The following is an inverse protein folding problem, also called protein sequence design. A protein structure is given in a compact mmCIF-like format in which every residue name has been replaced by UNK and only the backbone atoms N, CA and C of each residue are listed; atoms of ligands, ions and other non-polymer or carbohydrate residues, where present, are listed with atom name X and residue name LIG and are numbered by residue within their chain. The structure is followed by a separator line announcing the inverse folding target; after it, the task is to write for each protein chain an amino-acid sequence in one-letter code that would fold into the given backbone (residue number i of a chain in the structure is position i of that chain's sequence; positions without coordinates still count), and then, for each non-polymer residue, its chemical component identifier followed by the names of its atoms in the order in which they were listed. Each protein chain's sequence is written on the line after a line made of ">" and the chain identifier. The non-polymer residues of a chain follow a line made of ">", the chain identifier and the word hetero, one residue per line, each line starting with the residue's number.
data_IF_852960433838
#
_entry.id   IF_852960433838
#
_cell.length_a   1.000
_cell.length_b   1.000
_cell.length_c   1.000
_cell.angle_alpha   90.00
_cell.angle_beta   90.00
_cell.angle_gamma   90.00
#
_symmetry.space_group_name_H-M   'P 1'
#
loop_
_entity.id
_entity.type
_entity.pdbx_description
1 polymer ?
#
# COMPACT_ATOMS: atom_id res chain seq x y z
N UNK A 1 2.53 -11.85 20.31
CA UNK A 1 2.65 -10.27 20.54
C UNK A 1 1.88 -9.89 18.99
N UNK A 2 0.99 -9.12 18.92
CA UNK A 2 0.48 -8.63 18.38
C UNK A 2 1.19 -7.27 17.30
N UNK A 3 0.92 -7.95 15.68
CA UNK A 3 1.68 -6.83 14.30
C UNK A 3 0.18 -6.73 14.04
N UNK A 4 -0.47 -5.87 13.72
CA UNK A 4 -1.51 -5.19 13.13
C UNK A 4 -1.01 -3.68 12.16
N UNK A 5 -0.65 -3.97 11.12
CA UNK A 5 -1.01 -2.37 9.98
C UNK A 5 -2.33 -2.59 9.63
N UNK A 6 -2.94 -0.72 9.27
CA UNK A 6 -4.18 -0.82 8.75
C UNK A 6 -3.56 0.60 7.90
N UNK A 7 -3.78 0.72 6.47
CA UNK A 7 -3.15 1.66 5.56
C UNK A 7 -4.17 1.84 4.77
N UNK A 8 -4.17 3.15 4.76
CA UNK A 8 -5.65 4.31 3.96
C UNK A 8 -4.33 4.99 3.01
N UNK A 9 -4.74 4.98 1.48
CA UNK A 9 -3.78 5.79 1.09
C UNK A 9 -4.55 5.48 -0.69
N UNK A 10 -3.45 6.52 -1.55
CA UNK A 10 -3.80 6.20 -2.80
C UNK A 10 -2.46 5.35 -3.86
N UNK A 11 -3.19 4.67 -4.65
CA UNK A 11 -2.48 3.68 -5.36
C UNK A 11 -1.48 5.00 -6.28
N UNK A 12 -0.06 4.49 -5.94
CA UNK A 12 1.16 4.88 -7.03
C UNK A 12 1.19 4.65 -8.16
N UNK A 13 0.69 3.21 -8.04
CA UNK A 13 1.05 2.57 -9.95
C UNK A 13 -0.28 1.26 -9.72
N UNK A 14 -0.60 1.16 -10.85
CA UNK A 14 -1.55 -0.03 -10.93
C UNK A 14 -0.67 -1.22 -10.07
N UNK A 15 -1.48 -2.08 -9.47
CA UNK A 15 -1.12 -3.60 -9.10
C UNK A 15 0.07 -4.53 -10.00
N UNK A 16 0.99 -5.08 -9.86
CA UNK A 16 1.48 -5.88 -10.61
C UNK A 16 1.37 -7.00 -10.03
N UNK A 17 0.67 -8.48 -10.39
CA UNK A 17 0.19 -9.87 -10.23
C UNK A 17 1.49 -10.31 -10.88
N UNK A 18 2.05 -11.17 -10.50
CA UNK A 18 3.15 -12.18 -10.97
C UNK A 18 2.64 -13.61 -10.34
N UNK A 19 2.30 -14.57 -11.14
CA UNK A 19 2.13 -16.18 -10.96
C UNK A 19 3.54 -16.78 -10.79
N UNK A 20 3.68 -17.44 -9.79
CA UNK A 20 5.33 -18.38 -9.67
C UNK A 20 4.89 -19.37 -9.97
N UNK A 21 5.84 -20.14 -10.55
CA UNK A 21 5.83 -21.32 -11.32
C UNK A 21 5.17 -22.35 -9.89
N UNK A 22 5.80 -22.12 -8.91
CA UNK A 22 4.84 -22.99 -7.94
C UNK A 22 3.08 -22.76 -7.25
N UNK A 23 2.71 -21.97 -8.40
CA UNK A 23 0.82 -21.83 -8.19
C UNK A 23 0.88 -20.96 -7.45
N UNK A 24 1.65 -20.12 -6.62
CA UNK A 24 1.52 -18.54 -5.39
C UNK A 24 1.33 -17.73 -6.74
N UNK A 25 -0.04 -16.98 -6.66
CA UNK A 25 0.06 -15.44 -7.56
C UNK A 25 0.51 -14.77 -5.98
N UNK A 26 1.21 -13.93 -6.60
CA UNK A 26 2.07 -12.82 -6.10
C UNK A 26 1.30 -11.44 -6.36
N UNK A 27 0.85 -10.31 -5.89
CA UNK A 27 0.32 -8.83 -6.07
C UNK A 27 1.22 -8.23 -5.16
N UNK A 28 1.96 -7.34 -6.31
CA UNK A 28 3.12 -6.00 -5.65
C UNK A 28 2.51 -4.95 -5.85
N UNK A 29 2.01 -3.81 -4.94
CA UNK A 29 1.97 -2.62 -5.56
C UNK A 29 2.37 -1.20 -4.27
N UNK A 30 2.08 -0.16 -4.39
CA UNK A 30 2.38 0.98 -3.71
C UNK A 30 1.70 1.49 -3.36
N UNK A 31 1.53 2.12 -1.90
CA UNK A 31 0.19 3.27 -1.24
C UNK A 31 0.87 3.89 -0.91
N UNK A 32 0.44 5.64 -1.69
CA UNK A 32 1.30 6.79 -0.58
C UNK A 32 -0.02 7.17 0.03
N UNK A 33 0.78 7.43 1.07
CA UNK A 33 0.22 8.03 2.64
C UNK A 33 0.19 9.61 2.68
N UNK A 34 -0.67 10.44 2.67
CA UNK A 34 -0.21 11.79 2.60
C UNK A 34 -0.87 12.14 4.37
N UNK A 35 0.56 12.40 5.06
CA UNK A 35 0.23 13.19 6.74
C UNK A 35 -0.04 14.83 6.13
N UNK A 36 -0.93 15.44 6.63
CA UNK A 36 -0.94 16.78 7.06
C UNK A 36 -1.15 17.41 8.45
N UNK A 37 0.39 17.85 8.96
CA UNK A 37 0.42 18.14 10.20
C UNK A 37 0.88 19.47 10.53
N UNK A 38 0.20 20.17 11.24
CA UNK A 38 0.33 21.64 11.30
C UNK A 38 1.95 21.53 12.93
N UNK A 39 2.95 21.79 12.08
CA UNK A 39 3.85 21.88 13.26
C UNK A 39 3.56 23.36 13.85
N UNK A 40 3.64 22.77 15.28
CA UNK A 40 3.58 23.66 16.60
C UNK A 40 4.40 24.97 16.58
N UNK A 41 5.76 24.29 16.37
CA UNK A 41 7.18 25.43 16.60
C UNK A 41 7.37 26.36 15.67
N UNK A 42 6.91 25.73 14.25
CA UNK A 42 7.21 26.62 12.87
C UNK A 42 6.03 27.53 12.35
N UNK A 43 4.55 26.74 12.99
CA UNK A 43 2.94 27.37 12.45
C UNK A 43 2.92 27.21 10.83
N UNK A 44 3.90 26.49 10.44
CA UNK A 44 3.71 25.75 8.94
C UNK A 44 3.17 24.67 8.89
N UNK A 45 2.15 24.15 7.91
CA UNK A 45 1.49 22.87 7.38
C UNK A 45 2.74 22.40 6.49
N UNK A 46 2.86 21.14 7.00
CA UNK A 46 4.00 20.13 6.77
C UNK A 46 2.96 19.18 5.95
N UNK A 47 3.21 18.84 4.67
CA UNK A 47 2.90 17.75 3.84
C UNK A 47 3.62 16.64 3.52
N UNK A 48 3.89 15.76 4.32
CA UNK A 48 4.64 14.53 4.04
C UNK A 48 4.01 13.42 3.77
N UNK A 49 4.79 13.31 2.58
CA UNK A 49 4.38 11.67 2.04
C UNK A 49 4.69 10.58 2.31
N UNK A 50 4.49 9.49 2.32
CA UNK A 50 4.94 8.30 2.53
C UNK A 50 4.57 7.05 2.03
N UNK A 51 5.64 6.22 1.24
CA UNK A 51 5.56 5.36 0.56
C UNK A 51 5.82 4.14 0.78
N UNK A 52 4.56 3.20 0.83
CA UNK A 52 4.58 2.18 1.52
C UNK A 52 4.21 0.95 0.74
N UNK A 53 5.65 -0.04 0.48
CA UNK A 53 5.46 -0.93 -0.44
C UNK A 53 5.09 -2.68 0.58
N UNK A 54 3.76 -3.00 -0.79
CA UNK A 54 2.89 -4.05 -0.14
C UNK A 54 2.91 -5.18 -1.10
N UNK A 55 3.53 -6.16 -0.45
CA UNK A 55 2.89 -8.08 -1.22
C UNK A 55 2.06 -8.93 -0.62
N UNK A 56 1.28 -9.23 -1.33
CA UNK A 56 0.10 -9.60 -1.09
C UNK A 56 0.79 -11.28 -1.55
N UNK A 57 0.27 -12.52 -0.50
CA UNK A 57 0.61 -14.09 -1.06
C UNK A 57 -0.49 -14.38 -1.24
N UNK A 58 -0.93 -14.16 -2.30
CA UNK A 58 -2.47 -15.08 -2.39
C UNK A 58 -2.10 -16.48 -2.82
N UNK A 59 -2.43 -17.38 -1.77
CA UNK A 59 -2.95 -19.11 -1.78
C UNK A 59 -4.18 -19.13 -2.81
N UNK A 60 -4.29 -18.91 -4.05
CA UNK A 60 -5.93 -19.50 -4.55
C UNK A 60 -6.89 -18.84 -4.50
N UNK A 61 -7.78 -17.99 -5.07
CA UNK A 61 -9.10 -17.47 -4.95
C UNK A 61 -9.05 -16.31 -3.90
N UNK A 62 -9.03 -15.43 -4.91
CA UNK A 62 -9.69 -13.87 -5.42
C UNK A 62 -9.04 -13.46 -6.40
N UNK A 63 -9.50 -13.11 -7.60
CA UNK A 63 -9.30 -12.21 -8.59
C UNK A 63 -9.54 -11.09 -7.82
N UNK A 64 -8.64 -10.21 -7.75
CA UNK A 64 -8.12 -8.64 -7.58
C UNK A 64 -8.73 -8.41 -8.69
N UNK A 65 -10.41 -8.18 -8.96
CA UNK A 65 -10.43 -6.75 -9.73
C UNK A 65 -10.10 -5.44 -8.90
N UNK A 66 -9.12 -5.02 -9.78
CA UNK A 66 -9.32 -3.55 -10.03
C UNK A 66 -10.06 -2.84 -10.56
N UNK A 67 -11.05 -2.71 -9.88
CA UNK A 67 -12.10 -1.36 -10.25
C UNK A 67 -11.38 -0.28 -9.56
N UNK A 68 -11.17 0.11 -10.27
CA UNK A 68 -10.25 1.49 -9.81
C UNK A 68 -11.40 2.79 -10.00
#
# INVERSE_FOLDING_TARGET
>A
MLNKVTLIGYLGADPESRTMPSGVEVANFRIGTSQRYTDKTTSQRINKTEWHSVVIFIHILQRLRCNI
#
